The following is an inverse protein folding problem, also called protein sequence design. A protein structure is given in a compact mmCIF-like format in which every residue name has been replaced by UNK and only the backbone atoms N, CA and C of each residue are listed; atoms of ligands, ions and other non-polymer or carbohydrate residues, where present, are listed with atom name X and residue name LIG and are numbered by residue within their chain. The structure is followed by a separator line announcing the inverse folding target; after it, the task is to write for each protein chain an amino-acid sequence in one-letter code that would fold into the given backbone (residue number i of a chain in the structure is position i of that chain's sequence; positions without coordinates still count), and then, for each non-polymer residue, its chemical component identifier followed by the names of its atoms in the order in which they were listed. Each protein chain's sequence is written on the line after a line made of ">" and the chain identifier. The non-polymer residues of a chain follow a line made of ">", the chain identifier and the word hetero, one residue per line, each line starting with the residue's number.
data_IF_942631729304
#
_entry.id   IF_942631729304
#
_cell.length_a   1.000
_cell.length_b   1.000
_cell.length_c   1.000
_cell.angle_alpha   90.00
_cell.angle_beta   90.00
_cell.angle_gamma   90.00
#
_symmetry.space_group_name_H-M   'P 1'
#
loop_
_entity.id
_entity.type
_entity.pdbx_description
1 polymer ?
#
# COMPACT_ATOMS: atom_id res chain seq x y z
N UNK A 1 -40.73 15.04 48.09
CA UNK A 1 -39.83 15.25 49.16
C UNK A 1 -38.41 13.46 49.13
N UNK A 2 -38.77 13.10 47.84
CA UNK A 2 -38.00 11.60 47.92
C UNK A 2 -36.39 11.85 47.41
N UNK A 3 -35.97 12.62 46.24
CA UNK A 3 -35.11 12.93 45.92
C UNK A 3 -33.94 13.57 46.25
N UNK A 4 -34.65 14.13 47.26
CA UNK A 4 -33.49 15.09 48.30
C UNK A 4 -33.00 14.04 49.33
N UNK A 5 -33.52 13.32 49.59
CA UNK A 5 -32.89 12.09 50.56
C UNK A 5 -31.72 11.51 49.80
N UNK A 6 -32.61 10.79 48.59
CA UNK A 6 -31.38 9.99 47.92
C UNK A 6 -29.85 11.11 47.53
N UNK A 7 -30.35 12.07 47.13
CA UNK A 7 -28.76 12.88 47.12
C UNK A 7 -27.89 13.13 48.45
N UNK A 8 -28.67 13.01 49.51
CA UNK A 8 -27.54 13.17 50.66
C UNK A 8 -27.14 11.81 50.93
N UNK A 9 -27.44 10.53 50.77
CA UNK A 9 -26.75 9.15 50.38
C UNK A 9 -25.91 8.67 49.52
N UNK A 10 -25.69 9.47 48.46
CA UNK A 10 -24.53 9.20 47.58
C UNK A 10 -23.53 10.06 47.44
N UNK A 11 -22.10 9.29 48.52
CA UNK A 11 -21.00 9.30 48.27
C UNK A 11 -20.18 10.49 46.86
N UNK A 12 -20.42 11.61 46.87
CA UNK A 12 -20.03 12.47 45.94
C UNK A 12 -18.95 12.01 44.81
N UNK A 13 -18.21 11.59 45.82
CA UNK A 13 -16.41 10.91 45.46
C UNK A 13 -16.25 10.13 44.92
N UNK A 14 -17.17 9.38 44.69
CA UNK A 14 -17.54 8.24 43.91
C UNK A 14 -17.58 8.29 42.72
N UNK A 15 -18.81 9.49 42.69
CA UNK A 15 -19.50 9.61 41.66
C UNK A 15 -18.15 10.42 40.59
N UNK A 16 -17.88 11.66 41.36
CA UNK A 16 -16.48 12.06 40.50
C UNK A 16 -15.65 11.01 39.92
N UNK A 17 -14.73 10.22 40.80
CA UNK A 17 -13.98 9.17 40.38
C UNK A 17 -14.45 8.16 39.75
N UNK A 18 -15.49 8.26 39.23
CA UNK A 18 -16.03 7.08 38.20
C UNK A 18 -16.18 7.93 36.96
N UNK A 19 -16.72 9.42 37.29
CA UNK A 19 -16.10 10.12 35.94
C UNK A 19 -14.74 10.26 35.17
N UNK A 20 -14.01 10.54 36.08
CA UNK A 20 -12.46 10.43 36.15
C UNK A 20 -12.06 9.36 35.14
N UNK A 21 -12.50 7.99 35.43
CA UNK A 21 -12.65 7.22 35.16
C UNK A 21 -13.14 6.56 33.62
N UNK A 22 -13.66 7.40 33.49
CA UNK A 22 -14.96 7.18 32.30
C UNK A 22 -13.58 8.54 31.28
N UNK A 23 -13.70 9.78 31.43
CA UNK A 23 -12.88 10.60 30.84
C UNK A 23 -11.72 9.87 30.77
N UNK A 24 -10.54 9.45 31.32
CA UNK A 24 -9.07 8.48 31.01
C UNK A 24 -9.88 7.52 30.17
N UNK A 25 -10.98 6.62 30.15
CA UNK A 25 -11.21 5.96 29.03
C UNK A 25 -11.59 5.83 27.69
N UNK A 26 -12.08 6.71 27.44
CA UNK A 26 -12.40 7.49 26.38
C UNK A 26 -11.15 8.47 25.46
N UNK A 27 -10.02 8.81 26.68
CA UNK A 27 -9.01 9.27 26.36
C UNK A 27 -8.14 8.19 25.85
N UNK A 28 -7.48 7.40 26.48
CA UNK A 28 -7.42 6.01 25.98
C UNK A 28 -7.49 5.51 24.66
N UNK A 29 -8.93 5.47 24.17
CA UNK A 29 -9.51 4.67 23.28
C UNK A 29 -9.37 5.88 21.97
N UNK A 30 -8.96 7.28 21.81
CA UNK A 30 -8.96 7.69 21.13
C UNK A 30 -7.37 7.46 20.82
N UNK A 31 -6.36 7.47 21.89
CA UNK A 31 -4.77 7.45 21.94
C UNK A 31 -5.06 5.95 21.24
N UNK A 32 -5.82 5.00 21.28
CA UNK A 32 -5.05 3.73 20.60
C UNK A 32 -5.73 3.53 19.17
N UNK A 33 -6.55 4.25 18.65
CA UNK A 33 -7.65 4.64 17.29
C UNK A 33 -6.28 5.21 16.90
N UNK A 34 -5.59 6.52 17.19
CA UNK A 34 -4.62 7.08 16.55
C UNK A 34 -3.53 6.22 16.20
N UNK A 35 -3.04 5.76 17.09
CA UNK A 35 -1.96 4.68 16.86
C UNK A 35 -1.80 4.11 15.53
N UNK A 36 -3.27 2.88 15.31
CA UNK A 36 -4.04 2.15 14.63
C UNK A 36 -4.11 2.68 13.10
N UNK A 37 -4.29 3.95 13.36
CA UNK A 37 -4.62 4.90 12.09
C UNK A 37 -3.16 5.26 11.65
N UNK A 38 -2.32 5.42 12.46
CA UNK A 38 -0.61 5.97 11.65
C UNK A 38 -0.16 4.50 11.52
N UNK A 39 -0.12 3.22 11.85
CA UNK A 39 0.44 2.21 11.51
C UNK A 39 0.02 1.71 10.06
N UNK A 40 -1.29 1.75 9.89
CA UNK A 40 -2.13 1.62 8.25
C UNK A 40 -1.61 2.33 7.39
N UNK A 41 -2.12 3.51 7.59
CA UNK A 41 -1.24 5.00 6.90
C UNK A 41 -0.14 4.68 6.41
N UNK A 42 1.28 4.66 7.20
CA UNK A 42 2.25 3.94 6.86
C UNK A 42 2.47 2.75 5.71
N UNK A 43 1.65 1.66 6.41
CA UNK A 43 1.89 0.57 5.38
C UNK A 43 1.50 0.57 3.72
N UNK A 44 -0.10 1.52 4.01
CA UNK A 44 -0.48 2.17 2.93
C UNK A 44 0.13 3.20 2.14
N UNK A 45 1.42 3.97 2.96
CA UNK A 45 2.27 4.58 2.11
C UNK A 45 3.25 3.84 1.12
N UNK A 46 3.74 2.77 2.11
CA UNK A 46 4.91 1.99 1.44
C UNK A 46 4.46 1.25 0.41
N UNK A 47 3.26 0.84 0.55
CA UNK A 47 2.76 0.00 -0.49
C UNK A 47 2.42 1.01 -1.93
N UNK A 48 2.26 2.01 -1.87
CA UNK A 48 1.77 2.99 -2.85
C UNK A 48 3.21 3.49 -3.66
N UNK A 49 4.25 3.79 -2.37
CA UNK A 49 5.75 4.24 -3.05
C UNK A 49 6.36 3.08 -3.63
N UNK A 50 6.27 1.54 -3.09
CA UNK A 50 6.81 0.27 -4.01
C UNK A 50 5.79 0.33 -5.24
N UNK A 51 4.91 0.19 -5.53
CA UNK A 51 3.71 0.15 -6.59
C UNK A 51 4.57 1.83 -7.54
N UNK A 52 4.63 2.66 -6.99
CA UNK A 52 5.05 3.96 -8.09
C UNK A 52 6.94 3.69 -8.51
N UNK A 53 7.42 3.20 -7.56
CA UNK A 53 8.43 2.80 -8.05
C UNK A 53 8.68 1.84 -8.79
N UNK A 54 7.69 0.67 -8.61
CA UNK A 54 7.96 -0.51 -9.57
C UNK A 54 7.39 0.08 -11.39
N UNK A 55 6.78 1.14 -11.34
CA UNK A 55 6.36 1.59 -12.54
C UNK A 55 6.93 2.72 -13.13
N UNK A 56 7.66 3.36 -12.02
CA UNK A 56 8.91 4.26 -12.46
C UNK A 56 9.88 3.40 -13.52
N UNK A 57 10.04 2.24 -12.94
CA UNK A 57 11.13 1.57 -13.68
C UNK A 57 10.39 0.96 -14.64
N UNK A 58 9.24 0.50 -15.08
CA UNK A 58 8.71 0.03 -15.87
C UNK A 58 8.78 0.68 -17.46
N UNK A 59 8.42 1.94 -17.01
CA UNK A 59 8.43 3.00 -18.40
C UNK A 59 9.76 3.01 -18.40
N UNK A 60 10.94 3.55 -17.84
CA UNK A 60 12.18 3.49 -18.10
C UNK A 60 12.16 2.37 -19.57
N UNK A 61 11.98 1.43 -18.43
CA UNK A 61 12.95 -0.04 -19.70
C UNK A 61 11.89 0.16 -21.05
N UNK A 62 10.68 0.27 -20.91
CA UNK A 62 9.70 0.60 -22.56
C UNK A 62 10.26 1.88 -22.99
N UNK A 63 10.58 2.80 -22.65
CA UNK A 63 10.77 4.08 -22.92
C UNK A 63 12.08 3.18 -24.02
N UNK A 64 13.17 2.23 -23.51
CA UNK A 64 14.39 1.48 -23.90
C UNK A 64 13.47 0.88 -25.03
N UNK A 65 12.92 -0.55 -24.90
CA UNK A 65 12.35 -0.98 -26.13
C UNK A 65 12.28 -0.48 -27.18
N UNK A 66 11.64 1.15 -27.27
CA UNK A 66 11.35 1.63 -28.37
C UNK A 66 13.00 2.54 -28.77
N UNK A 67 13.76 2.33 -28.00
CA UNK A 67 15.15 3.22 -29.06
C UNK A 67 15.89 2.75 -30.50
N UNK A 68 16.36 3.09 -31.27
CA UNK A 68 16.73 2.81 -32.21
C UNK A 68 17.83 2.58 -32.54
N UNK A 69 18.84 2.53 -31.61
CA UNK A 69 19.81 1.78 -31.13
C UNK A 69 19.35 0.18 -30.52
N UNK A 70 19.78 -0.78 -31.72
CA UNK A 70 19.28 -2.37 -31.57
C UNK A 70 19.75 -2.62 -29.82
N UNK A 71 21.01 -2.43 -30.10
CA UNK A 71 21.66 -2.46 -28.37
C UNK A 71 20.83 -2.38 -26.54
N UNK A 72 20.52 -0.89 -26.83
CA UNK A 72 19.94 -0.53 -26.19
C UNK A 72 18.17 -0.94 -26.12
N UNK A 73 17.75 -0.90 -26.96
CA UNK A 73 16.44 -2.20 -27.39
C UNK A 73 16.55 -2.95 -26.72
N UNK A 74 17.50 -4.12 -26.71
CA UNK A 74 17.53 -5.39 -26.34
C UNK A 74 17.67 -4.93 -24.88
N UNK A 75 18.53 -4.24 -24.01
CA UNK A 75 18.72 -3.84 -22.94
C UNK A 75 17.28 -3.17 -21.92
N UNK A 76 16.83 -2.93 -23.15
CA UNK A 76 15.22 -2.51 -22.88
C UNK A 76 14.13 -3.10 -22.42
N UNK A 77 14.47 -4.97 -22.94
CA UNK A 77 13.35 -6.03 -22.94
C UNK A 77 14.19 -7.09 -21.77
N UNK A 78 15.70 -7.06 -21.84
CA UNK A 78 16.13 -7.58 -20.82
C UNK A 78 15.71 -7.14 -19.01
N UNK A 79 15.33 -5.98 -19.40
CA UNK A 79 14.88 -4.98 -18.22
C UNK A 79 13.60 -5.06 -18.03
N UNK A 80 12.51 -5.74 -18.93
CA UNK A 80 11.11 -5.41 -18.69
C UNK A 80 10.78 -7.34 -18.18
N UNK A 81 11.97 -7.84 -18.84
CA UNK A 81 11.77 -9.46 -18.09
C UNK A 81 12.04 -9.46 -16.59
N UNK A 82 13.68 -8.83 -16.29
CA UNK A 82 13.83 -8.90 -14.72
C UNK A 82 12.90 -7.71 -14.11
N UNK A 83 12.30 -7.22 -14.33
CA UNK A 83 11.00 -6.60 -13.71
C UNK A 83 9.76 -7.19 -13.60
N UNK A 84 10.03 -8.48 -14.42
CA UNK A 84 8.70 -9.29 -14.04
C UNK A 84 8.70 -10.47 -13.01
N UNK A 85 10.18 -10.40 -12.67
CA UNK A 85 10.56 -11.47 -11.75
C UNK A 85 10.20 -10.90 -10.18
N UNK A 86 10.33 -9.25 -10.66
CA UNK A 86 10.59 -8.79 -8.78
C UNK A 86 9.74 -8.82 -7.99
N UNK A 87 9.79 -8.96 -6.34
CA UNK A 87 9.32 -8.98 -5.59
C UNK A 87 7.79 -7.65 -5.29
N UNK A 88 8.32 -6.82 -6.30
CA UNK A 88 7.14 -5.28 -6.03
C UNK A 88 6.43 -5.56 -7.15
N UNK A 89 6.19 -6.38 -8.27
CA UNK A 89 5.13 -6.82 -9.41
C UNK A 89 4.22 -7.77 -8.71
N UNK A 90 3.19 -7.12 -9.11
CA UNK A 90 1.98 -7.53 -9.02
C UNK A 90 1.61 -8.91 -9.68
N UNK A 91 0.81 -9.64 -9.61
CA UNK A 91 0.38 -10.83 -10.26
C UNK A 91 -0.51 -9.85 -11.55
N UNK A 92 -0.82 -8.83 -11.97
CA UNK A 92 -1.75 -8.49 -12.95
C UNK A 92 -0.25 -7.88 -13.97
N UNK A 93 0.74 -7.12 -13.22
CA UNK A 93 1.70 -6.64 -13.89
C UNK A 93 2.70 -8.12 -14.95
N UNK A 94 3.11 -9.07 -13.50
CA UNK A 94 3.32 -10.12 -14.33
C UNK A 94 3.10 -10.82 -15.68
N UNK A 95 1.31 -10.79 -15.29
CA UNK A 95 0.58 -11.25 -17.29
C UNK A 95 0.82 -10.40 -17.89
N UNK A 96 0.82 -9.41 -17.99
CA UNK A 96 0.98 -8.18 -18.73
C UNK A 96 1.99 -8.33 -19.56
N UNK A 97 3.37 -8.52 -18.54
CA UNK A 97 4.70 -8.73 -19.20
C UNK A 97 4.82 -10.10 -20.28
N UNK A 98 4.32 -10.94 -19.30
CA UNK A 98 4.60 -12.37 -19.99
C UNK A 98 4.08 -12.02 -21.44
N UNK A 99 2.54 -11.59 -21.30
CA UNK A 99 2.07 -11.56 -22.93
C UNK A 99 2.56 -10.37 -23.97
N UNK A 100 3.68 -9.90 -23.17
CA UNK A 100 4.26 -9.05 -24.37
C UNK A 100 5.12 -9.43 -24.68
N UNK A 101 5.94 -10.73 -24.13
CA UNK A 101 6.90 -11.56 -24.68
C UNK A 101 7.09 -12.54 -25.20
N UNK A 102 5.82 -12.89 -25.32
CA UNK A 102 4.85 -14.31 -26.15
C UNK A 102 4.66 -13.79 -27.59
N UNK A 103 3.89 -12.32 -27.55
CA UNK A 103 4.00 -11.77 -28.37
C UNK A 103 4.92 -11.06 -29.10
N UNK A 104 5.64 -10.69 -28.87
CA UNK A 104 7.59 -10.88 -29.47
C UNK A 104 8.55 -12.21 -30.04
N UNK A 105 8.01 -13.27 -29.37
CA UNK A 105 8.31 -14.39 -29.61
C UNK A 105 7.85 -14.78 -31.30
N UNK A 106 6.85 -14.10 -31.05
CA UNK A 106 5.93 -15.04 -32.30
C UNK A 106 6.18 -13.49 -33.76
N UNK A 107 6.58 -12.49 -33.44
CA UNK A 107 6.82 -11.78 -34.68
C UNK A 107 8.41 -12.27 -34.99
N UNK A 108 9.29 -12.12 -34.17
CA UNK A 108 10.50 -12.84 -34.26
C UNK A 108 10.41 -14.42 -35.40
N UNK A 109 9.48 -15.08 -34.98
CA UNK A 109 9.58 -16.42 -35.82
C UNK A 109 8.50 -16.38 -37.20
N UNK A 110 8.21 -15.14 -36.95
CA UNK A 110 7.65 -14.53 -38.59
C UNK A 110 8.32 -13.72 -39.59
N UNK A 111 9.63 -13.51 -39.59
CA UNK A 111 10.57 -12.42 -40.20
C UNK A 111 11.38 -13.57 -40.85
N UNK A 112 11.57 -14.63 -40.34
CA UNK A 112 12.45 -15.24 -40.79
C UNK A 112 11.88 -16.86 -41.18
N UNK A 113 10.67 -17.01 -41.41
CA UNK A 113 10.20 -17.70 -42.13
C UNK A 113 9.54 -17.49 -44.03
#
# INVERSE_FOLDING_TARGET
>A
MSVALWLCRVDWDVVVRLLQVLVAGVGLSIAQQGLRYTVRTLAQKTESDNRAEWWKRYTWAMEKVYDEREEVMVTGWELIDCLSQSPLATHTEVEIINFLIVQRSEHEDSEEG
#
